data_IF_207211272380
#
_entry.id   IF_207211272380
#
_cell.length_a   1.000
_cell.length_b   1.000
_cell.length_c   1.000
_cell.angle_alpha   90.00
_cell.angle_beta   90.00
_cell.angle_gamma   90.00
#
_symmetry.space_group_name_H-M   'P 1'
#
loop_
_entity.id
_entity.type
_entity.pdbx_description
1 polymer ?
#
# COMPACT_ATOMS: atom_id res chain seq x y z
N UNK A 1 2.30 -6.78 -8.32
CA UNK A 1 1.14 -7.35 -7.47
C UNK A 1 1.47 -8.28 -6.10
N UNK A 2 2.19 -9.72 -6.53
CA UNK A 2 2.46 -10.36 -5.74
C UNK A 2 3.05 -9.83 -4.35
N UNK A 3 4.56 -8.84 -5.06
CA UNK A 3 5.80 -8.43 -3.81
C UNK A 3 4.98 -7.81 -2.46
N UNK A 4 3.35 -6.83 -3.37
CA UNK A 4 2.76 -5.79 -2.94
C UNK A 4 1.93 -6.37 -1.72
N UNK A 5 1.55 -7.63 -1.90
CA UNK A 5 0.73 -8.42 -1.59
C UNK A 5 1.11 -9.24 -0.20
N UNK A 6 2.42 -9.77 -0.79
CA UNK A 6 3.14 -10.64 0.43
C UNK A 6 4.10 -9.55 1.44
N UNK A 7 5.15 -8.61 0.71
CA UNK A 7 5.93 -8.04 1.66
C UNK A 7 5.26 -6.75 2.22
N UNK A 8 4.33 -6.01 1.55
CA UNK A 8 3.70 -4.64 2.07
C UNK A 8 2.60 -4.60 2.87
N UNK A 9 2.24 -5.07 2.08
CA UNK A 9 0.43 -5.03 2.56
C UNK A 9 0.16 -6.48 4.45
N UNK A 10 1.75 -7.11 4.49
CA UNK A 10 1.96 -7.88 5.62
C UNK A 10 2.20 -6.83 7.04
N UNK A 11 2.74 -5.68 6.75
CA UNK A 11 2.81 -4.77 7.43
C UNK A 11 1.45 -3.97 8.05
N UNK A 12 1.66 -3.41 10.01
CA UNK A 12 0.83 -2.75 10.31
C UNK A 12 0.04 -1.52 9.05
N UNK A 13 -1.50 -0.90 9.46
CA UNK A 13 -2.05 -0.26 8.46
C UNK A 13 -1.41 1.06 8.86
N UNK A 14 -1.23 1.11 9.82
CA UNK A 14 -0.51 2.44 10.27
C UNK A 14 1.26 2.83 9.57
N UNK A 15 1.89 2.20 8.78
CA UNK A 15 3.07 1.70 8.42
C UNK A 15 2.70 3.34 7.30
N UNK A 16 4.02 4.28 7.42
CA UNK A 16 4.19 5.53 6.33
C UNK A 16 4.39 4.58 5.22
N UNK A 17 3.87 5.22 4.18
CA UNK A 17 4.80 4.32 2.74
C UNK A 17 4.88 5.89 1.77
N UNK A 18 6.57 6.02 2.10
CA UNK A 18 7.04 7.24 1.33
C UNK A 18 7.91 6.97 -0.19
N UNK A 19 6.81 7.06 -0.90
CA UNK A 19 7.65 6.68 -2.23
C UNK A 19 8.62 7.56 -3.14
N UNK A 20 9.39 7.34 -3.50
CA UNK A 20 10.08 8.65 -4.34
C UNK A 20 9.64 9.35 -5.29
N UNK A 21 8.52 9.51 -5.76
CA UNK A 21 7.71 10.46 -5.71
C UNK A 21 5.49 10.54 -5.82
N UNK A 22 5.34 11.70 -5.75
CA UNK A 22 4.02 11.86 -5.27
C UNK A 22 3.83 12.06 -3.47
N UNK A 23 3.26 11.84 -3.06
CA UNK A 23 2.60 12.08 -2.05
C UNK A 23 2.63 11.02 -1.10
N UNK A 24 3.00 11.17 0.44
CA UNK A 24 3.21 10.15 1.65
C UNK A 24 2.11 9.70 1.78
N UNK A 25 1.52 8.24 1.99
CA UNK A 25 0.37 7.10 2.17
C UNK A 25 0.86 6.22 3.33
N UNK A 26 -0.01 5.78 3.86
CA UNK A 26 -0.37 4.17 4.56
C UNK A 26 -0.52 3.11 4.09
N UNK A 27 -0.16 2.15 4.90
CA UNK A 27 -0.14 0.66 4.53
C UNK A 27 -2.03 0.13 4.18
N UNK A 28 -2.61 1.04 5.15
CA UNK A 28 -4.04 0.71 5.11
C UNK A 28 -4.81 1.53 4.35
N UNK A 29 -4.26 2.77 3.70
CA UNK A 29 -5.00 3.81 2.72
C UNK A 29 -4.77 2.64 1.64
N UNK A 30 -3.58 2.18 1.50
CA UNK A 30 -2.98 2.07 -0.06
C UNK A 30 -4.12 0.51 -0.19
N UNK A 31 -4.26 -0.28 0.80
CA UNK A 31 -5.28 -1.56 0.96
C UNK A 31 -6.46 -1.36 0.44
N UNK A 32 -6.91 -0.11 1.11
CA UNK A 32 -8.57 0.26 0.73
C UNK A 32 -8.58 0.85 -0.68
N UNK A 33 -7.91 1.90 -1.15
CA UNK A 33 -8.38 2.65 -1.99
C UNK A 33 -7.21 2.76 -3.66
N UNK A 34 -5.71 1.77 -3.81
CA UNK A 34 -5.53 1.61 -4.53
C UNK A 34 -5.65 0.76 -5.79
N UNK A 35 -6.47 1.29 -7.00
CA UNK A 35 -7.14 0.94 -8.12
C UNK A 35 -6.31 -0.41 -8.80
N UNK A 36 -5.07 -0.56 -8.78
CA UNK A 36 -3.89 -1.36 -9.38
C UNK A 36 -3.52 -2.64 -8.39
N UNK A 37 -3.60 -2.67 -7.34
CA UNK A 37 -3.80 -3.66 -6.10
C UNK A 37 -4.79 -4.61 -5.36
N UNK A 38 -5.93 -3.20 -5.99
CA UNK A 38 -7.48 -3.32 -5.08
C UNK A 38 -8.18 -3.65 -5.87
N UNK A 39 -8.23 -4.43 -6.98
CA UNK A 39 -9.34 -5.26 -7.76
C UNK A 39 -10.02 -6.01 -7.24
N UNK A 40 -12.01 -5.59 -7.36
CA UNK A 40 -12.59 -7.10 -6.65
C UNK A 40 -12.01 -8.11 -6.93
#
# INVERSE_FOLDING_TARGET
ENSIRTQVFTLPDQTRLLSGHGPETTVGQEKKSNPFVNQT
#
